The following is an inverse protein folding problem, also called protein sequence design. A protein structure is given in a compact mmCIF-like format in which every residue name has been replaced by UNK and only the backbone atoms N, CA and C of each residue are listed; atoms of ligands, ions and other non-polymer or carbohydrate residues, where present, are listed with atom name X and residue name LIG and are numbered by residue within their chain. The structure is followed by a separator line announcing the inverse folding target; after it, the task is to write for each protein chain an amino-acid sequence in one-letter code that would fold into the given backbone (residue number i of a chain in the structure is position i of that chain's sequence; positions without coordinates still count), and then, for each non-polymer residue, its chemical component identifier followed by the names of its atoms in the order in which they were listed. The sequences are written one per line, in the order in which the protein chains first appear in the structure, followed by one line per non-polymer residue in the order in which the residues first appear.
data_IF_368881870941
#
_entry.id   IF_368881870941
#
_cell.length_a   1.000
_cell.length_b   1.000
_cell.length_c   1.000
_cell.angle_alpha   90.00
_cell.angle_beta   90.00
_cell.angle_gamma   90.00
#
_symmetry.space_group_name_H-M   'P 1'
#
loop_
_entity.id
_entity.type
_entity.pdbx_description
1 polymer ?
#
# COMPACT_ATOMS: atom_id res chain seq x y z
N UNK A 1 -27.31 -2.08 0.15
CA UNK A 1 -26.17 -2.09 0.52
C UNK A 1 -25.23 -1.62 -0.78
N UNK A 2 -24.61 -0.25 -0.60
CA UNK A 2 -23.81 -0.05 -2.24
C UNK A 2 -22.30 -1.27 -2.18
N UNK A 3 -22.60 -2.03 -3.52
CA UNK A 3 -21.33 -2.55 -3.56
C UNK A 3 -19.99 -2.16 -3.45
N UNK A 4 -19.02 -2.58 -2.30
CA UNK A 4 -17.41 -1.68 -2.69
C UNK A 4 -17.02 -1.36 -3.88
N UNK A 5 -16.76 -0.30 -4.06
CA UNK A 5 -15.93 -0.34 -5.44
C UNK A 5 -14.61 -0.78 -5.11
N UNK A 6 -13.67 -0.92 -6.01
CA UNK A 6 -12.48 -1.77 -6.26
C UNK A 6 -11.44 -0.94 -5.26
N UNK A 7 -11.52 -0.21 -5.39
CA UNK A 7 -10.64 0.91 -4.59
C UNK A 7 -11.00 0.89 -3.20
N UNK A 8 -12.27 -0.30 -2.56
CA UNK A 8 -12.95 -0.31 -1.14
C UNK A 8 -11.61 -1.44 -0.43
N UNK A 9 -10.60 -1.83 -1.81
CA UNK A 9 -9.87 -3.33 -0.98
C UNK A 9 -8.63 -3.36 -0.29
N UNK A 10 -8.06 -1.97 -0.08
CA UNK A 10 -6.84 -1.55 0.45
C UNK A 10 -7.54 -1.02 1.83
N UNK A 11 -8.79 -0.69 1.90
CA UNK A 11 -9.12 -0.26 3.19
C UNK A 11 -9.10 -1.10 4.56
N UNK A 12 -8.96 -2.40 4.48
CA UNK A 12 -8.93 -3.52 5.70
C UNK A 12 -7.57 -3.80 6.21
N UNK A 13 -6.55 -2.98 5.80
CA UNK A 13 -5.31 -3.34 6.77
C UNK A 13 -4.67 -2.04 6.31
N UNK A 14 -5.18 -0.89 7.46
CA UNK A 14 -4.95 0.34 7.89
C UNK A 14 -4.99 0.66 8.72
N UNK A 15 -4.04 1.68 9.65
CA UNK A 15 -3.80 2.41 11.15
C UNK A 15 -4.63 2.97 10.58
N UNK A 16 -5.59 3.54 11.77
CA UNK A 16 -6.35 4.80 11.70
C UNK A 16 -5.74 6.53 12.22
N UNK A 17 -5.64 7.38 11.59
CA UNK A 17 -5.20 8.50 12.20
C UNK A 17 -6.18 9.83 12.40
N UNK A 18 -6.17 10.24 12.75
CA UNK A 18 -7.33 10.90 13.37
C UNK A 18 -6.49 12.50 13.69
N UNK A 19 -6.73 13.52 13.40
CA UNK A 19 -6.86 15.15 13.27
C UNK A 19 -7.48 15.84 13.71
N UNK A 20 -7.77 16.13 14.86
CA UNK A 20 -8.39 16.60 15.73
C UNK A 20 -8.20 18.78 16.09
N UNK A 21 -8.96 19.77 15.37
CA UNK A 21 -8.68 20.87 15.79
C UNK A 21 -9.83 21.32 16.87
N UNK A 22 -9.69 21.17 18.07
CA UNK A 22 -10.37 21.42 18.88
C UNK A 22 -10.46 22.96 19.37
N UNK A 23 -11.69 23.43 19.29
CA UNK A 23 -11.70 24.80 19.98
C UNK A 23 -11.77 25.11 21.12
N UNK A 24 -10.54 25.88 21.33
CA UNK A 24 -10.74 26.15 23.14
C UNK A 24 -11.86 26.49 24.21
N UNK A 25 -13.37 26.73 23.30
CA UNK A 25 -14.50 27.27 23.85
C UNK A 25 -15.33 25.85 23.34
N UNK A 26 -14.71 24.66 22.89
CA UNK A 26 -15.73 23.62 22.80
C UNK A 26 -16.14 22.99 24.28
N UNK A 27 -17.20 22.41 24.13
CA UNK A 27 -18.15 21.81 25.82
C UNK A 27 -17.89 20.37 24.80
N UNK A 28 -17.45 19.62 25.82
CA UNK A 28 -17.89 18.22 25.72
C UNK A 28 -18.79 17.64 26.41
N UNK A 29 -20.10 16.47 25.77
CA UNK A 29 -21.28 15.86 27.03
C UNK A 29 -20.19 14.36 27.70
N UNK A 30 -18.83 14.43 27.79
CA UNK A 30 -18.50 13.16 28.19
C UNK A 30 -17.15 13.24 28.79
N UNK A 31 -16.77 12.63 29.25
CA UNK A 31 -15.76 13.14 30.72
C UNK A 31 -14.32 12.03 30.35
N UNK A 32 -14.26 11.46 29.86
CA UNK A 32 -13.15 10.87 29.46
C UNK A 32 -12.32 11.59 28.15
N UNK A 33 -11.13 11.43 28.25
CA UNK A 33 -9.99 11.52 27.64
C UNK A 33 -10.13 11.13 25.99
N UNK A 34 -10.53 12.45 25.13
CA UNK A 34 -10.83 12.81 23.89
C UNK A 34 -10.02 11.80 23.07
N UNK A 35 -8.73 10.94 23.19
CA UNK A 35 -8.34 9.99 22.65
C UNK A 35 -8.91 8.56 23.07
N UNK A 36 -9.32 8.38 24.14
CA UNK A 36 -10.23 6.95 24.20
C UNK A 36 -11.51 7.48 23.63
N UNK A 37 -12.67 8.41 23.96
CA UNK A 37 -13.27 8.26 22.85
C UNK A 37 -13.31 8.19 20.91
N UNK A 38 -12.19 8.77 20.32
CA UNK A 38 -11.61 8.38 19.42
C UNK A 38 -11.65 6.43 19.41
N UNK A 39 -10.48 6.36 19.74
CA UNK A 39 -10.01 4.95 19.98
C UNK A 39 -11.82 3.63 20.23
N UNK A 40 -12.51 4.47 20.83
CA UNK A 40 -13.68 3.53 20.87
C UNK A 40 -14.48 3.41 19.65
N UNK A 41 -14.78 4.59 19.17
CA UNK A 41 -15.22 4.58 17.81
C UNK A 41 -14.71 3.87 16.66
N UNK A 42 -13.06 3.87 16.87
CA UNK A 42 -12.52 3.23 16.04
C UNK A 42 -12.91 1.42 16.45
N UNK A 43 -12.79 1.24 17.32
CA UNK A 43 -12.74 -0.03 17.78
C UNK A 43 -14.58 -0.59 17.25
N UNK A 44 -15.60 0.43 17.74
CA UNK A 44 -16.68 -0.14 17.20
C UNK A 44 -16.64 -0.12 15.57
N UNK A 45 -16.49 0.74 15.00
CA UNK A 45 -16.39 0.29 13.45
C UNK A 45 -15.66 -0.47 12.93
N UNK A 46 -14.54 -1.04 13.74
CA UNK A 46 -13.88 -2.41 13.07
C UNK A 46 -13.98 -3.48 13.68
N UNK A 47 -15.36 -4.19 14.78
CA UNK A 47 -15.90 -4.81 15.25
C UNK A 47 -17.48 -4.98 14.59
N UNK A 48 -17.84 -3.91 14.28
CA UNK A 48 -19.39 -3.78 13.98
C UNK A 48 -19.18 -5.22 12.79
N UNK A 49 -20.11 -6.15 12.80
CA UNK A 49 -20.06 -7.83 11.82
C UNK A 49 -21.12 -6.91 10.33
N UNK A 50 -21.27 -5.95 10.32
CA UNK A 50 -22.05 -4.82 9.07
C UNK A 50 -21.13 -4.23 8.32
N UNK A 51 -19.87 -4.10 8.67
CA UNK A 51 -19.28 -2.88 8.42
C UNK A 51 -17.73 -4.24 7.57
N UNK A 52 -17.92 -3.24 6.13
CA UNK A 52 -16.34 -4.24 5.72
C UNK A 52 -15.11 -4.20 6.19
N UNK A 53 -14.66 -3.45 7.65
CA UNK A 53 -13.53 -2.70 7.79
C UNK A 53 -12.86 -4.49 8.51
N UNK A 54 -11.73 -4.42 8.42
CA UNK A 54 -10.54 -5.63 8.89
C UNK A 54 -9.54 -5.02 10.09
N UNK A 55 -9.60 -5.79 11.44
CA UNK A 55 -8.37 -4.76 12.27
C UNK A 55 -7.14 -5.39 11.67
N UNK A 56 -6.16 -4.38 11.47
CA UNK A 56 -4.81 -5.22 11.36
C UNK A 56 -3.27 -4.36 11.93
N UNK A 57 -3.79 -3.82 12.84
CA UNK A 57 -2.39 -3.78 13.89
C UNK A 57 -2.90 -4.33 15.18
N UNK A 58 -1.34 -4.59 15.13
CA UNK A 58 -0.48 -5.27 16.55
C UNK A 58 -0.37 -4.34 17.88
N UNK A 59 -0.55 -4.93 18.86
CA UNK A 59 -0.31 -4.49 20.26
C UNK A 59 0.89 -4.50 20.67
N UNK A 60 1.73 -5.06 20.20
CA UNK A 60 3.18 -5.36 20.79
C UNK A 60 4.03 -5.32 19.08
N UNK A 61 4.65 -4.20 18.39
CA UNK A 61 5.01 -4.33 17.50
C UNK A 61 6.63 -5.06 17.29
N UNK A 62 7.13 -5.23 19.05
CA UNK A 62 8.51 -6.15 19.28
C UNK A 62 8.00 -7.04 19.58
N UNK A 63 7.48 -7.40 20.11
CA UNK A 63 8.00 -8.94 20.94
C UNK A 63 6.23 -9.84 20.14
N UNK A 64 5.71 -9.37 20.78
CA UNK A 64 4.25 -10.24 20.43
C UNK A 64 2.86 -9.79 19.46
N UNK A 65 3.43 -10.13 18.45
CA UNK A 65 3.01 -9.54 16.79
C UNK A 65 1.07 -9.93 16.83
N UNK A 66 0.71 -10.07 17.91
CA UNK A 66 -0.84 -10.26 17.95
C UNK A 66 -1.64 -9.01 17.97
N UNK A 67 -2.35 -9.46 16.37
CA UNK A 67 -3.50 -8.44 16.47
C UNK A 67 -4.53 -7.90 17.41
N UNK A 68 -4.75 -6.59 17.05
CA UNK A 68 -5.69 -6.23 18.35
C UNK A 68 -7.12 -6.55 18.18
N UNK A 69 -7.41 -6.82 17.13
CA UNK A 69 -8.55 -7.40 16.82
C UNK A 69 -9.92 -5.97 16.36
N UNK A 70 -9.60 -4.92 17.01
CA UNK A 70 -10.46 -3.82 17.22
C UNK A 70 -9.69 -2.75 16.21
N UNK A 71 -8.72 -2.59 15.74
CA UNK A 71 -7.61 -1.88 14.80
C UNK A 71 -7.43 -0.07 15.63
N UNK A 72 -8.20 -0.51 17.33
CA UNK A 72 -7.09 0.72 17.92
C UNK A 72 -6.38 0.28 19.06
N UNK A 73 -5.32 1.14 19.21
CA UNK A 73 -5.74 2.68 19.34
C UNK A 73 -5.29 3.06 17.84
N UNK A 74 -6.00 4.19 17.57
CA UNK A 74 -5.73 5.59 16.30
C UNK A 74 -4.59 6.35 16.88
N UNK A 75 -3.89 6.87 15.79
CA UNK A 75 -2.91 7.67 15.86
C UNK A 75 -3.48 9.37 16.22
N UNK A 76 -4.43 9.41 17.20
CA UNK A 76 -4.71 11.11 17.11
C UNK A 76 -3.77 11.87 18.00
N UNK A 77 -3.92 12.76 16.74
CA UNK A 77 -3.27 14.50 17.11
C UNK A 77 -4.52 15.47 17.43
N UNK A 78 -3.84 16.60 18.08
CA UNK A 78 -4.99 16.76 18.93
C UNK A 78 -4.40 18.62 18.87
N UNK A 79 -5.04 19.50 18.55
CA UNK A 79 -4.22 20.84 18.04
C UNK A 79 -5.42 21.83 18.67
N UNK A 80 -4.92 22.64 19.36
CA UNK A 80 -5.90 23.36 20.43
C UNK A 80 -5.98 24.89 19.27
N UNK A 81 -7.06 25.18 18.84
CA UNK A 81 -7.74 26.51 18.33
C UNK A 81 -8.32 27.28 18.87
N UNK A 82 -8.49 28.31 18.23
CA UNK A 82 -9.49 29.57 18.55
C UNK A 82 -11.04 29.24 18.25
N UNK A 83 -11.84 28.99 19.07
CA UNK A 83 -13.95 29.03 18.54
C UNK A 83 -14.43 27.79 19.62
N UNK A 84 -14.87 27.53 19.13
CA UNK A 84 -15.86 26.42 19.79
C UNK A 84 -16.51 25.27 19.23
N UNK A 85 -15.56 25.45 18.12
CA UNK A 85 -16.18 23.86 16.86
C UNK A 85 -14.78 22.83 17.31
N UNK A 86 -15.16 21.80 16.59
CA UNK A 86 -14.52 20.82 16.64
C UNK A 86 -14.11 20.04 15.02
N UNK A 87 -13.00 20.97 14.55
CA UNK A 87 -12.70 19.92 13.19
C UNK A 87 -11.95 18.57 12.92
N UNK A 88 -12.54 17.54 12.53
CA UNK A 88 -12.27 16.13 12.46
C UNK A 88 -11.61 15.87 11.45
N UNK A 89 -10.52 15.17 11.23
CA UNK A 89 -10.20 15.04 9.68
C UNK A 89 -9.71 13.16 9.87
N UNK A 90 -10.28 12.18 9.57
CA UNK A 90 -9.63 10.64 9.98
C UNK A 90 -9.83 9.85 8.64
N UNK A 91 -8.29 9.81 8.13
CA UNK A 91 -7.56 9.05 7.35
C UNK A 91 -7.12 7.39 7.89
N UNK A 92 -7.46 6.46 6.54
CA UNK A 92 -7.19 4.98 7.12
C UNK A 92 -5.69 5.09 6.16
N UNK A 93 -4.67 5.40 6.41
CA UNK A 93 -3.37 5.48 5.34
C UNK A 93 -3.01 3.48 6.01
N UNK A 94 -2.77 3.57 4.49
CA UNK A 94 -1.94 1.67 3.99
C UNK A 94 -0.91 1.85 4.33
N UNK A 95 -0.44 0.78 5.23
CA UNK A 95 1.34 0.52 5.53
C UNK A 95 2.52 0.74 4.72
N UNK A 96 1.95 -0.12 3.07
CA UNK A 96 2.91 -0.20 2.02
C UNK A 96 3.09 1.88 1.66
N UNK A 97 2.41 2.20 1.89
CA UNK A 97 3.04 4.29 1.63
C UNK A 97 3.29 4.41 3.03
N UNK A 98 2.67 4.21 4.13
CA UNK A 98 3.11 4.61 5.18
C UNK A 98 4.65 4.09 5.12
N UNK A 99 5.15 2.97 5.07
CA UNK A 99 6.55 2.32 5.20
C UNK A 99 7.52 3.21 3.92
N UNK A 100 6.99 4.55 3.26
CA UNK A 100 7.76 4.62 2.24
C UNK A 100 7.89 5.98 2.88
N UNK A 101 7.72 6.66 4.21
CA UNK A 101 8.02 8.12 4.31
C UNK A 101 9.80 8.37 4.71
N UNK A 102 9.89 9.25 3.93
CA UNK A 102 11.29 9.79 4.45
C UNK A 102 11.68 11.26 5.22
N UNK A 103 12.77 11.38 5.67
CA UNK A 103 12.64 12.35 6.04
C UNK A 103 14.25 12.59 5.99
N UNK A 104 14.61 13.78 5.79
CA UNK A 104 15.92 14.51 5.63
C UNK A 104 16.16 15.55 6.45
N UNK A 105 17.68 15.64 7.09
CA UNK A 105 17.77 17.35 7.62
C UNK A 105 18.86 17.59 6.63
N UNK A 106 18.27 18.44 5.70
CA UNK A 106 18.98 19.22 5.13
C UNK A 106 19.46 20.58 5.53
N UNK A 107 20.76 21.09 4.50
CA UNK A 107 21.16 22.16 5.05
C UNK A 107 20.78 23.41 4.24
N UNK A 108 20.09 24.67 4.86
CA UNK A 108 19.46 25.52 4.32
C UNK A 108 19.52 25.93 2.53
N UNK A 109 21.01 26.47 2.21
CA UNK A 109 20.89 25.88 1.02
C UNK A 109 20.97 24.49 -0.21
N UNK A 110 20.28 23.67 0.23
CA UNK A 110 20.11 22.57 -0.37
C UNK A 110 19.07 22.74 -1.22
N UNK A 111 18.97 22.46 -2.43
CA UNK A 111 17.20 21.76 -3.46
C UNK A 111 16.56 20.96 -2.27
N UNK A 112 15.18 21.41 -2.08
CA UNK A 112 14.50 20.34 -1.80
C UNK A 112 13.74 20.29 -2.70
N UNK A 113 13.42 20.47 -3.95
CA UNK A 113 12.66 19.44 -4.95
C UNK A 113 13.51 18.94 -5.67
N UNK A 114 14.86 19.32 -5.43
CA UNK A 114 16.15 18.01 -5.76
C UNK A 114 15.98 16.85 -5.51
N UNK A 115 15.84 17.38 -4.06
CA UNK A 115 15.80 15.93 -2.40
C UNK A 115 14.25 15.40 -2.78
N UNK A 116 13.49 16.01 -3.43
CA UNK A 116 12.61 15.24 -3.15
C UNK A 116 11.91 14.25 -4.50
N UNK A 117 12.41 14.64 -5.33
CA UNK A 117 12.62 13.59 -6.63
C UNK A 117 13.20 12.64 -7.16
N UNK A 118 15.12 13.25 -6.24
CA UNK A 118 15.60 11.78 -6.18
C UNK A 118 15.00 10.63 -4.93
N UNK A 119 14.34 11.11 -4.49
CA UNK A 119 13.85 10.48 -3.04
C UNK A 119 12.35 9.56 -3.86
N UNK A 120 11.61 9.79 -3.93
CA UNK A 120 10.67 9.33 -5.19
C UNK A 120 11.31 8.52 -6.13
N UNK A 121 11.96 8.70 -6.74
CA UNK A 121 13.15 7.77 -7.59
C UNK A 121 13.60 6.39 -6.89
N UNK A 122 14.44 6.74 -5.87
CA UNK A 122 14.59 5.33 -4.69
C UNK A 122 13.25 4.82 -4.15
N UNK A 123 12.38 5.03 -3.96
CA UNK A 123 11.28 4.88 -3.53
C UNK A 123 10.86 3.83 -4.46
N UNK A 124 10.67 3.87 -5.42
CA UNK A 124 10.12 3.07 -6.74
C UNK A 124 8.41 2.53 -6.46
N UNK A 125 8.38 1.46 -7.03
CA UNK A 125 6.54 1.34 -6.92
C UNK A 125 5.94 0.70 -5.35
N UNK A 126 6.66 0.89 -4.43
CA UNK A 126 6.62 0.28 -2.76
C UNK A 126 5.19 1.10 -2.42
N UNK A 127 4.98 2.42 -2.42
CA UNK A 127 3.81 3.12 -2.28
C UNK A 127 2.64 2.58 -3.25
N UNK A 128 2.66 2.12 -4.29
CA UNK A 128 1.64 1.98 -5.31
C UNK A 128 1.16 3.15 -6.13
N UNK A 129 2.05 3.82 -6.51
CA UNK A 129 1.99 4.75 -7.38
C UNK A 129 0.55 4.91 -8.40
N UNK A 130 0.11 5.30 -9.00
CA UNK A 130 -0.11 6.84 -8.79
C UNK A 130 -0.68 7.14 -7.61
N UNK A 131 0.06 8.49 -7.26
CA UNK A 131 -0.93 8.70 -5.72
C UNK A 131 -0.89 10.31 -5.09
N UNK A 132 -0.32 10.53 -4.06
CA UNK A 132 -0.08 11.96 -3.63
C UNK A 132 0.91 11.78 -2.99
N UNK A 133 1.73 13.05 -3.14
CA UNK A 133 2.99 13.35 -1.87
C UNK A 133 2.50 14.66 -0.77
N UNK A 134 3.05 14.69 0.02
CA UNK A 134 2.93 14.94 1.34
C UNK A 134 4.08 15.49 1.65
N UNK A 135 4.73 16.64 1.25
CA UNK A 135 6.11 17.43 1.61
C UNK A 135 5.47 18.05 3.06
N UNK A 136 6.68 18.16 3.97
CA UNK A 136 7.10 18.91 5.01
C UNK A 136 8.06 19.92 5.24
N UNK A 137 8.22 21.29 5.47
CA UNK A 137 9.26 21.66 5.45
C UNK A 137 9.36 22.72 6.63
N UNK A 138 10.63 22.54 7.51
CA UNK A 138 10.63 23.48 8.80
C UNK A 138 10.14 22.64 10.07
N UNK A 139 10.40 23.63 10.81
CA UNK A 139 9.86 22.99 12.36
C UNK A 139 11.21 22.37 12.81
N UNK A 140 10.59 21.17 13.60
CA UNK A 140 11.53 20.47 13.85
C UNK A 140 11.44 19.19 12.79
N UNK A 141 11.76 17.92 13.55
CA UNK A 141 12.14 16.83 12.52
C UNK A 141 10.57 16.26 12.35
N UNK A 142 9.81 16.06 13.71
CA UNK A 142 8.80 15.38 13.86
C UNK A 142 7.44 16.41 13.57
N UNK A 143 7.93 17.65 13.38
CA UNK A 143 6.90 18.69 12.83
C UNK A 143 7.20 18.79 11.51
N UNK A 144 8.04 18.40 10.97
CA UNK A 144 8.42 18.16 9.38
C UNK A 144 7.28 16.93 8.89
N UNK A 145 7.46 15.66 9.78
CA UNK A 145 6.77 14.44 9.20
C UNK A 145 5.28 14.86 9.57
N UNK A 146 4.45 15.80 10.50
CA UNK A 146 3.92 15.70 10.63
C UNK A 146 3.04 16.95 9.70
N UNK A 147 3.36 17.83 9.29
CA UNK A 147 2.98 18.60 8.19
C UNK A 147 3.28 17.89 6.52
N UNK A 148 4.17 17.19 6.19
CA UNK A 148 3.73 15.79 5.43
C UNK A 148 2.62 15.06 5.45
N UNK A 149 2.34 14.77 6.31
CA UNK A 149 0.83 13.79 6.80
C UNK A 149 -0.01 14.16 6.67
N UNK A 150 -0.27 15.70 7.82
CA UNK A 150 -1.26 16.71 7.33
C UNK A 150 -1.91 16.92 6.26
N UNK A 151 -0.59 17.79 5.00
CA UNK A 151 -0.95 18.07 3.54
C UNK A 151 -1.61 16.88 2.84
N UNK A 152 -1.70 15.43 3.04
CA UNK A 152 -1.99 14.78 2.59
C UNK A 152 -3.61 14.76 2.61
N UNK A 153 -4.27 15.06 3.74
CA UNK A 153 -5.66 15.24 4.16
C UNK A 153 -6.50 16.18 2.92
N UNK A 154 -5.45 17.70 2.53
CA UNK A 154 -5.97 18.54 1.63
C UNK A 154 -6.44 17.94 0.47
N UNK A 155 -7.63 18.58 -0.39
CA UNK A 155 -8.42 17.69 -1.57
C UNK A 155 -7.26 18.27 -2.40
N UNK A 156 -7.48 17.35 -3.35
CA UNK A 156 -6.76 17.01 -4.73
C UNK A 156 -6.87 18.14 -5.63
N UNK A 157 -6.30 19.02 -6.14
CA UNK A 157 -6.65 20.15 -6.65
C UNK A 157 -5.44 20.50 -7.80
N UNK A 158 -4.37 19.64 -8.18
CA UNK A 158 -3.08 19.51 -8.95
C UNK A 158 -4.18 20.11 -10.58
N UNK A 159 -5.07 19.71 -10.99
CA UNK A 159 -5.92 19.67 -11.97
C UNK A 159 -6.10 21.41 -12.16
N UNK A 160 -6.67 21.96 -11.47
CA UNK A 160 -7.27 23.39 -11.11
C UNK A 160 -6.48 24.43 -11.06
N UNK A 161 -5.23 23.66 -10.35
CA UNK A 161 -3.93 24.24 -10.35
C UNK A 161 -2.78 24.68 -11.52
N UNK A 162 -3.30 23.80 -12.36
CA UNK A 162 -2.47 23.91 -13.11
C UNK A 162 -3.26 24.79 -14.76
N UNK A 163 -4.96 24.67 -14.17
CA UNK A 163 -5.43 25.11 -15.18
C UNK A 163 -5.42 26.80 -14.85
N UNK A 164 -5.47 27.13 -13.74
CA UNK A 164 -5.74 28.43 -13.39
C UNK A 164 -4.07 29.21 -13.50
N UNK A 165 -3.30 28.42 -13.26
CA UNK A 165 -1.69 28.84 -13.58
C UNK A 165 -1.21 29.40 -11.86
N UNK A 166 0.20 28.89 -11.17
CA UNK A 166 0.29 29.31 -9.93
C UNK A 166 0.44 30.64 -9.68
N UNK A 167 -0.05 31.06 -8.44
CA UNK A 167 -0.02 32.21 -8.12
C UNK A 167 0.92 32.39 -6.54
N UNK A 168 1.58 31.80 -5.93
CA UNK A 168 2.83 31.46 -4.89
C UNK A 168 4.07 31.24 -5.64
N UNK A 169 4.83 31.08 -4.67
CA UNK A 169 6.24 30.51 -4.91
C UNK A 169 5.92 28.88 -4.52
N UNK A 170 5.20 29.10 -3.86
CA UNK A 170 4.64 27.55 -2.84
C UNK A 170 4.23 26.45 -4.06
N UNK A 171 3.09 26.90 -4.82
CA UNK A 171 2.35 26.90 -6.11
C UNK A 171 3.37 26.45 -7.04
N UNK A 172 4.16 27.30 -7.57
CA UNK A 172 5.31 27.19 -8.55
C UNK A 172 6.02 26.04 -8.07
N UNK A 173 6.86 25.48 -7.23
CA UNK A 173 7.38 24.26 -6.49
C UNK A 173 6.17 23.32 -6.60
N UNK A 174 5.00 23.17 -6.61
CA UNK A 174 4.30 22.30 -6.37
C UNK A 174 4.07 21.99 -7.69
N UNK A 175 3.98 22.59 -8.79
CA UNK A 175 3.63 22.72 -10.63
C UNK A 175 5.39 22.03 -10.45
N UNK A 176 6.47 22.39 -10.60
CA UNK A 176 7.67 22.08 -10.46
C UNK A 176 7.95 20.57 -10.26
N UNK A 177 7.70 20.19 -8.87
CA UNK A 177 7.59 19.05 -8.33
C UNK A 177 6.54 18.19 -9.51
N UNK A 178 5.18 18.36 -9.40
CA UNK A 178 4.50 17.45 -10.23
C UNK A 178 4.53 17.04 -11.38
N UNK A 179 5.54 17.83 -12.64
CA UNK A 179 6.24 17.76 -13.95
C UNK A 179 7.64 16.85 -13.98
N UNK A 180 7.93 17.24 -12.80
CA UNK A 180 9.24 16.44 -12.37
C UNK A 180 9.06 15.00 -12.35
N UNK A 181 8.30 14.73 -10.89
CA UNK A 181 7.79 13.69 -10.67
C UNK A 181 7.63 12.69 -11.71
N UNK A 182 6.00 13.24 -12.58
CA UNK A 182 5.67 12.61 -13.56
C UNK A 182 7.09 12.35 -14.97
N UNK A 183 7.59 13.01 -14.81
CA UNK A 183 8.75 13.01 -15.88
C UNK A 183 10.02 11.31 -15.48
N UNK A 184 9.65 11.22 -14.47
CA UNK A 184 10.74 9.69 -14.03
C UNK A 184 10.09 8.93 -14.95
N UNK A 185 8.90 8.91 -15.71
CA UNK A 185 8.21 7.64 -16.04
C UNK A 185 7.83 6.15 -15.26
N UNK A 186 7.59 6.35 -13.72
CA UNK A 186 7.60 5.23 -12.60
C UNK A 186 6.19 5.04 -13.44
N UNK A 187 5.24 5.43 -13.43
CA UNK A 187 3.76 5.21 -13.95
C UNK A 187 3.13 4.83 -12.34
N UNK A 188 1.57 3.56 -13.18
CA UNK A 188 1.22 2.96 -12.49
C UNK A 188 1.58 1.70 -11.88
N UNK A 189 2.13 1.43 -10.76
CA UNK A 189 2.25 0.68 -10.03
C UNK A 189 4.03 0.28 -10.35
N UNK A 190 4.88 1.12 -10.82
CA UNK A 190 5.63 0.71 -11.23
C UNK A 190 6.41 0.55 -13.14
N UNK A 191 4.67 0.53 -13.56
CA UNK A 191 4.98 -0.39 -14.85
C UNK A 191 5.70 0.35 -16.17
N UNK A 192 5.64 1.53 -15.50
CA UNK A 192 6.17 3.10 -16.72
C UNK A 192 4.71 3.42 -17.23
N UNK A 193 4.96 4.72 -17.26
CA UNK A 193 3.23 5.79 -17.86
C UNK A 193 3.76 6.86 -17.50
N UNK A 194 3.12 8.12 -18.12
CA UNK A 194 2.85 9.42 -18.10
C UNK A 194 2.83 10.31 -16.23
N UNK A 195 1.86 9.08 -15.28
CA UNK A 195 1.46 9.36 -14.42
C UNK A 195 2.36 8.81 -13.14
N UNK A 196 3.00 9.47 -12.77
CA UNK A 196 3.14 8.57 -10.76
C UNK A 196 2.96 9.46 -9.55
N UNK A 197 2.39 10.74 -10.02
CA UNK A 197 1.78 11.68 -8.70
C UNK A 197 0.61 12.24 -10.09
N UNK A 198 -0.60 11.92 -8.69
CA UNK A 198 -2.07 12.65 -9.16
C UNK A 198 -1.82 14.45 -8.95
N UNK A 199 -1.24 14.57 -7.48
CA UNK A 199 -0.86 15.31 -6.92
C UNK A 199 0.32 15.83 -5.95
N UNK A 200 0.98 17.23 -5.62
CA UNK A 200 2.03 17.35 -4.67
C UNK A 200 1.60 18.45 -3.65
N UNK A 201 1.36 18.26 -2.48
CA UNK A 201 0.92 18.80 -1.56
C UNK A 201 2.17 19.29 -0.61
N UNK A 202 2.25 20.88 -0.42
CA UNK A 202 3.64 21.28 0.84
C UNK A 202 2.76 21.95 1.78
N UNK A 203 3.17 21.72 2.87
CA UNK A 203 3.31 22.39 4.20
C UNK A 203 4.43 22.86 4.75
N UNK A 204 5.03 24.25 5.25
CA UNK A 204 5.94 24.76 5.55
C UNK A 204 5.79 25.39 7.04
N UNK A 205 6.71 25.16 8.08
CA UNK A 205 6.43 25.81 9.55
C UNK A 205 7.82 26.65 9.40
N UNK A 206 7.96 27.72 10.31
CA UNK A 206 8.82 28.79 11.02
C UNK A 206 10.13 27.61 11.50
N UNK A 207 11.01 27.97 11.06
CA UNK A 207 12.22 27.12 11.60
C UNK A 207 13.41 27.43 12.20
N UNK A 208 14.76 27.63 12.91
CA UNK A 208 15.67 27.88 13.35
C UNK A 208 16.69 28.22 11.70
N UNK A 209 17.22 29.11 11.40
CA UNK A 209 17.85 29.80 10.42
C UNK A 209 19.05 28.90 9.85
N UNK A 210 19.80 27.62 10.46
CA UNK A 210 20.88 27.13 10.31
C UNK A 210 20.22 25.77 9.88
N UNK A 211 18.86 25.48 9.74
CA UNK A 211 18.26 24.00 10.19
C UNK A 211 16.83 24.06 8.78
N UNK A 212 17.59 23.06 8.13
CA UNK A 212 15.89 22.79 7.13
C UNK A 212 15.23 21.13 7.27
N UNK A 213 14.17 20.58 8.00
CA UNK A 213 14.35 19.65 8.28
C UNK A 213 13.08 19.55 7.00
N UNK A 214 13.00 18.38 6.38
CA UNK A 214 12.57 17.90 5.33
C UNK A 214 11.88 16.61 5.28
N UNK A 215 10.58 16.40 5.35
CA UNK A 215 9.44 15.59 5.05
C UNK A 215 9.03 15.04 3.96
N UNK A 216 9.02 13.88 3.31
CA UNK A 216 8.39 13.25 2.32
C UNK A 216 7.41 11.88 2.63
N UNK A 217 5.80 12.09 2.56
CA UNK A 217 5.18 10.97 3.03
C UNK A 217 3.88 11.06 1.27
N UNK A 218 4.18 9.61 0.68
CA UNK A 218 3.41 9.31 -0.16
C UNK A 218 2.09 8.54 0.36
N UNK A 219 0.83 8.96 -0.06
CA UNK A 219 -0.36 8.41 -0.52
C UNK A 219 -0.86 7.47 -1.69
N UNK A 220 -0.87 6.25 -1.80
CA UNK A 220 -1.64 5.82 -2.60
C UNK A 220 -2.62 6.25 -3.30
N UNK A 221 -3.20 5.93 -4.43
CA UNK A 221 -4.28 5.94 -4.94
C UNK A 221 -5.75 5.89 -4.75
N UNK A 222 -5.57 4.51 -3.51
CA UNK A 222 -6.27 4.10 -2.55
C UNK A 222 -6.56 5.13 -1.50
N UNK A 223 -6.78 6.31 -1.39
CA UNK A 223 -6.65 7.08 -0.66
C UNK A 223 -7.85 6.99 0.01
N UNK A 224 -8.00 7.08 1.65
CA UNK A 224 -9.29 7.64 2.46
C UNK A 224 -9.17 8.17 3.62
N UNK A 225 -9.72 9.11 3.40
CA UNK A 225 -9.55 10.39 4.21
C UNK A 225 -11.41 10.97 4.31
N UNK A 226 -11.21 11.52 5.49
CA UNK A 226 -12.74 12.35 5.56
C UNK A 226 -12.45 13.52 6.53
N UNK A 227 -12.85 14.43 6.00
CA UNK A 227 -13.18 15.96 7.27
C UNK A 227 -14.30 16.11 7.36
N UNK A 228 -15.01 16.34 8.72
CA UNK A 228 -15.78 17.20 8.99
C UNK A 228 -16.04 18.19 10.45
N UNK A 229 -16.68 18.89 10.43
CA UNK A 229 -16.85 19.59 11.74
C UNK A 229 -17.76 19.84 12.75
N UNK A 230 -17.89 19.41 13.93
CA UNK A 230 -19.18 19.23 14.84
C UNK A 230 -18.87 20.42 15.37
N UNK A 231 -20.14 21.65 15.52
CA UNK A 231 -20.46 22.52 15.71
C UNK A 231 -21.78 22.66 17.41
N UNK A 232 -22.15 21.62 17.54
CA UNK A 232 -23.16 21.33 18.69
C UNK A 232 -24.64 21.29 18.21
N UNK A 233 -24.67 21.37 16.61
CA UNK A 233 -25.75 21.53 15.64
C UNK A 233 -26.53 20.00 15.54
N UNK A 234 -25.72 19.34 15.58
CA UNK A 234 -26.26 17.79 15.57
C UNK A 234 -25.03 16.67 14.97
N UNK A 235 -25.08 15.58 14.21
CA UNK A 235 -24.18 14.61 14.02
C UNK A 235 -24.19 15.27 12.93
N UNK A 236 -22.18 14.87 12.22
CA UNK A 236 -22.11 15.40 11.16
C UNK A 236 -23.02 15.37 9.69
N UNK A 237 -23.35 15.80 8.59
CA UNK A 237 -23.63 15.36 7.44
C UNK A 237 -22.77 14.76 6.34
N UNK A 238 -22.95 13.42 6.02
CA UNK A 238 -21.71 12.54 5.19
C UNK A 238 -22.82 12.46 3.76
N UNK A 239 -22.23 12.75 2.98
CA UNK A 239 -22.43 13.06 1.75
C UNK A 239 -21.54 11.54 0.73
N UNK A 240 -22.49 10.67 0.92
CA UNK A 240 -21.51 9.49 0.02
C UNK A 240 -21.86 9.49 -1.46
N UNK A 241 -20.05 9.32 -2.11
CA UNK A 241 -20.03 9.82 -3.08
C UNK A 241 -20.55 8.98 -4.01
N UNK A 242 -20.97 9.24 -5.04
CA UNK A 242 -22.38 8.60 -5.85
C UNK A 242 -20.78 7.67 -7.32
N UNK A 243 -20.90 6.52 -6.95
CA UNK A 243 -20.28 5.78 -7.81
C UNK A 243 -20.66 5.62 -9.52
N UNK A 244 -21.86 5.99 -9.16
CA UNK A 244 -22.23 6.36 -10.35
C UNK A 244 -22.15 7.47 -11.52
N UNK A 245 -21.43 8.72 -11.23
CA UNK A 245 -21.15 10.36 -11.39
C UNK A 245 -19.80 9.70 -11.65
N UNK A 246 -18.71 8.30 -11.55
CA UNK A 246 -17.92 7.92 -12.15
C UNK A 246 -17.71 7.65 -13.98
N UNK A 247 -16.63 7.74 -14.38
CA UNK A 247 -16.69 7.15 -15.69
C UNK A 247 -16.56 5.56 -15.64
N UNK A 248 -17.57 5.06 -16.31
CA UNK A 248 -17.21 3.51 -16.45
C UNK A 248 -16.41 3.27 -17.29
N UNK A 249 -15.24 2.66 -16.85
CA UNK A 249 -14.36 1.96 -17.85
C UNK A 249 -14.46 0.45 -18.33
N UNK A 250 -14.55 0.00 -19.65
CA UNK A 250 -14.73 -1.07 -19.65
C UNK A 250 -13.38 -1.47 -18.76
N UNK A 251 -12.55 -2.11 -18.26
CA UNK A 251 -11.80 -3.50 -18.21
C UNK A 251 -11.79 -4.30 -19.08
N UNK A 252 -11.69 -4.06 -20.39
CA UNK A 252 -11.01 -5.41 -20.90
C UNK A 252 -9.53 -5.71 -20.57
N UNK A 253 -9.87 -6.94 -19.57
CA UNK A 253 -8.73 -7.36 -18.71
C UNK A 253 -7.86 -8.52 -19.99
N UNK A 254 -8.61 -8.58 -20.86
CA UNK A 254 -8.49 -10.07 -21.20
C UNK A 254 -8.31 -10.73 -23.17
N UNK A 255 -7.91 -9.64 -23.91
CA UNK A 255 -7.97 -10.81 -25.32
C UNK A 255 -6.86 -10.68 -25.58
N UNK A 256 -5.41 -9.99 -25.17
CA UNK A 256 -4.92 -10.64 -24.67
C UNK A 256 -3.87 -11.82 -23.61
N UNK A 257 -4.85 -11.39 -22.82
CA UNK A 257 -4.05 -12.13 -21.35
C UNK A 257 -4.19 -13.65 -21.17
N UNK A 258 -2.59 -14.12 -21.37
CA UNK A 258 -2.47 -15.89 -21.38
C UNK A 258 -3.29 -16.01 -20.16
N UNK A 259 -3.61 -17.07 -20.33
CA UNK A 259 -4.58 -18.22 -19.21
C UNK A 259 -3.05 -19.06 -18.85
N UNK A 260 -3.29 -19.56 -17.76
CA UNK A 260 -2.56 -19.93 -17.00
C UNK A 260 -2.65 -21.02 -16.04
N UNK A 261 -2.71 -22.46 -15.90
CA UNK A 261 -3.14 -23.52 -15.03
C UNK A 261 -2.00 -23.77 -14.16
N UNK A 262 -2.25 -23.42 -12.92
CA UNK A 262 -1.08 -23.40 -11.65
C UNK A 262 -1.08 -24.71 -10.95
N UNK A 263 -1.66 -25.94 -11.64
CA UNK A 263 -1.60 -27.53 -11.07
C UNK A 263 -0.80 -28.08 -12.53
N UNK A 264 -0.76 -27.29 -13.43
CA UNK A 264 -0.24 -27.96 -14.88
C UNK A 264 1.39 -27.49 -14.80
N UNK A 265 1.62 -25.88 -13.98
CA UNK A 265 2.56 -25.28 -14.83
C UNK A 265 4.37 -25.76 -14.43
N UNK A 266 4.48 -25.26 -15.44
CA UNK A 266 6.29 -26.42 -16.35
C UNK A 266 7.45 -24.68 -16.35
N UNK A 267 8.19 -25.45 -16.17
CA UNK A 267 9.32 -24.68 -16.74
C UNK A 267 9.54 -23.67 -17.83
N UNK A 268 9.19 -24.86 -18.85
CA UNK A 268 9.27 -24.89 -20.21
C UNK A 268 7.98 -23.63 -20.65
N UNK A 269 6.83 -23.51 -20.13
CA UNK A 269 5.82 -22.47 -19.87
C UNK A 269 6.47 -21.34 -19.22
N UNK A 270 6.97 -21.43 -18.22
CA UNK A 270 7.69 -19.87 -17.47
C UNK A 270 8.32 -19.30 -18.03
N UNK A 271 9.70 -20.32 -18.99
CA UNK A 271 10.59 -19.63 -19.75
C UNK A 271 9.97 -18.98 -20.94
N UNK A 272 8.71 -19.19 -21.04
CA UNK A 272 7.72 -18.86 -22.15
C UNK A 272 7.59 -17.20 -22.15
N UNK A 273 7.27 -17.30 -21.06
CA UNK A 273 6.87 -15.62 -20.39
C UNK A 273 7.51 -14.03 -20.51
N UNK A 274 6.86 -13.26 -20.85
CA UNK A 274 8.06 -11.93 -21.20
C UNK A 274 7.99 -11.02 -20.04
N UNK A 275 8.13 -9.93 -19.65
CA UNK A 275 8.06 -9.01 -18.82
C UNK A 275 7.07 -7.94 -19.30
N UNK A 276 5.97 -7.45 -18.78
CA UNK A 276 4.79 -6.80 -18.73
C UNK A 276 3.60 -7.45 -19.72
N UNK A 277 3.70 -8.72 -19.90
CA UNK A 277 2.68 -9.83 -20.05
C UNK A 277 1.66 -9.72 -19.11
N UNK A 278 0.47 -9.56 -19.26
CA UNK A 278 -0.82 -9.77 -18.65
C UNK A 278 -1.24 -11.56 -18.35
N UNK A 279 -1.14 -11.91 -17.50
CA UNK A 279 -1.71 -13.48 -16.95
C UNK A 279 -2.62 -14.15 -16.01
N UNK A 280 -3.67 -14.86 -16.82
CA UNK A 280 -4.83 -14.78 -16.03
C UNK A 280 -4.86 -16.34 -15.14
N UNK A 281 -4.67 -16.29 -13.75
CA UNK A 281 -4.06 -17.73 -13.26
C UNK A 281 -5.45 -18.26 -13.16
N UNK A 282 -5.07 -19.67 -12.77
CA UNK A 282 -6.74 -20.34 -12.24
C UNK A 282 -5.85 -21.68 -11.63
N UNK A 283 -5.94 -23.01 -10.43
CA UNK A 283 -5.35 -23.10 -9.46
C UNK A 283 -5.21 -23.16 -8.37
N UNK A 284 -4.14 -24.28 -7.80
CA UNK A 284 -3.78 -24.15 -6.27
C UNK A 284 -2.54 -23.05 -6.22
N UNK A 285 -2.78 -22.32 -5.36
CA UNK A 285 -1.58 -21.11 -5.35
C UNK A 285 -1.17 -21.18 -3.63
N UNK A 286 0.02 -20.94 -3.52
CA UNK A 286 0.69 -20.98 -1.88
C UNK A 286 0.84 -19.66 -1.76
N UNK A 287 0.54 -19.44 -0.31
CA UNK A 287 0.89 -18.21 0.59
C UNK A 287 2.10 -18.07 1.22
N UNK A 288 2.72 -16.78 1.20
CA UNK A 288 3.66 -16.98 2.67
C UNK A 288 4.04 -15.59 2.44
N UNK A 289 4.39 -15.21 3.43
CA UNK A 289 5.23 -13.73 3.16
C UNK A 289 6.34 -14.05 4.61
N UNK A 290 6.92 -12.81 5.32
CA UNK A 290 8.10 -12.47 5.73
C UNK A 290 8.53 -13.72 6.80
N UNK A 291 7.40 -13.99 8.05
CA UNK A 291 7.76 -15.36 9.00
C UNK A 291 7.53 -16.52 8.41
N UNK A 292 6.94 -16.73 7.55
CA UNK A 292 6.96 -18.18 6.79
C UNK A 292 8.07 -18.36 5.93
N UNK A 293 8.30 -17.27 4.82
CA UNK A 293 9.86 -17.19 4.26
C UNK A 293 10.80 -17.32 5.21
N UNK A 294 10.95 -16.39 6.73
CA UNK A 294 12.10 -16.67 6.89
C UNK A 294 12.38 -18.08 7.65
N UNK A 295 11.29 -19.07 8.09
CA UNK A 295 11.20 -20.03 8.91
C UNK A 295 11.00 -20.95 7.44
N UNK A 296 10.85 -20.82 6.50
CA UNK A 296 11.04 -22.04 5.35
C UNK A 296 12.49 -21.82 5.04
N UNK A 297 13.38 -20.33 5.14
CA UNK A 297 14.94 -21.06 5.19
C UNK A 297 15.57 -21.03 5.74
N UNK A 298 15.35 -20.87 7.34
CA UNK A 298 15.87 -21.79 8.35
C UNK A 298 15.92 -23.03 8.63
N UNK A 299 14.90 -23.76 7.57
CA UNK A 299 14.82 -25.34 7.71
C UNK A 299 15.49 -25.42 6.65
N UNK A 300 15.85 -25.01 5.46
CA UNK A 300 16.40 -25.57 4.30
C UNK A 300 17.96 -25.35 4.86
N UNK A 301 17.93 -24.28 5.63
CA UNK A 301 20.02 -24.01 6.25
C UNK A 301 20.25 -25.04 6.73
N UNK A 302 19.41 -25.85 7.78
CA UNK A 302 19.09 -26.79 8.45
C UNK A 302 18.99 -28.15 7.95
N UNK A 303 19.01 -28.42 6.98
CA UNK A 303 19.00 -29.30 5.92
C UNK A 303 17.77 -30.29 6.42
N UNK A 304 16.18 -29.37 7.03
CA UNK A 304 15.30 -29.97 7.21
C UNK A 304 14.25 -30.40 6.28
N UNK A 305 13.36 -31.21 6.37
CA UNK A 305 12.16 -31.34 5.16
C UNK A 305 11.31 -29.83 5.19
N UNK A 306 11.01 -28.83 4.41
CA UNK A 306 9.84 -28.54 4.19
C UNK A 306 8.25 -29.32 4.70
N UNK A 307 7.31 -28.30 5.29
CA UNK A 307 6.61 -28.84 5.63
C UNK A 307 5.14 -28.68 4.34
N UNK A 308 5.64 -28.02 3.32
CA UNK A 308 4.51 -28.11 1.56
C UNK A 308 5.69 -27.93 0.97
N UNK A 309 5.59 -28.83 -0.08
CA UNK A 309 6.50 -28.71 -1.73
C UNK A 309 5.76 -27.59 -2.12
N UNK A 310 6.99 -27.23 -2.70
CA UNK A 310 7.26 -25.61 -3.19
C UNK A 310 7.49 -26.11 -5.17
N UNK A 311 8.43 -27.52 -5.02
CA UNK A 311 8.32 -27.17 -6.66
C UNK A 311 7.28 -27.26 -7.80
N UNK A 312 7.36 -26.48 -8.48
CA UNK A 312 6.87 -26.66 -9.94
C UNK A 312 5.76 -25.36 -9.65
N UNK A 313 5.73 -25.00 -8.52
CA UNK A 313 4.65 -24.41 -7.33
C UNK A 313 5.00 -22.71 -7.59
N UNK A 314 3.72 -22.08 -7.60
CA UNK A 314 3.73 -20.64 -7.50
C UNK A 314 3.00 -20.26 -5.58
N UNK A 315 4.08 -18.91 -5.32
CA UNK A 315 3.35 -18.61 -4.39
C UNK A 315 3.56 -17.06 -4.06
N UNK A 316 2.11 -17.14 -3.18
CA UNK A 316 1.49 -15.16 -3.26
C UNK A 316 2.26 -14.75 -1.44
N UNK A 317 2.55 -13.26 -2.10
CA UNK A 317 3.25 -12.64 -0.69
C UNK A 317 2.39 -12.18 -0.47
N UNK A 318 1.46 -12.57 0.61
CA UNK A 318 0.09 -12.14 1.30
C UNK A 318 -0.29 -12.33 2.55
N UNK A 319 -0.81 -11.91 3.45
CA UNK A 319 -1.33 -12.59 4.56
C UNK A 319 -2.67 -12.09 4.65
N UNK A 320 -3.55 -13.18 4.19
CA UNK A 320 -5.09 -13.08 4.36
C UNK A 320 -5.43 -12.34 5.38
N UNK A 321 -6.26 -11.52 5.53
CA UNK A 321 -7.55 -11.37 6.41
C UNK A 321 -8.23 -12.58 6.55
N UNK A 322 -9.40 -12.50 7.79
CA UNK A 322 -9.72 -13.30 8.00
C UNK A 322 -11.35 -13.23 7.39
N UNK A 323 -11.56 -14.53 6.97
CA UNK A 323 -13.11 -14.34 6.44
C UNK A 323 -14.04 -14.08 6.91
N UNK A 324 -15.48 -13.51 6.36
CA UNK A 324 -16.56 -12.87 7.02
C UNK A 324 -17.35 -14.18 6.31
N UNK A 325 -18.76 -14.23 6.87
CA UNK A 325 -20.05 -15.42 6.22
C UNK A 325 -20.42 -14.84 4.85
N UNK A 326 -19.90 -15.89 3.70
CA UNK A 326 -19.77 -15.80 2.43
C UNK A 326 -18.45 -15.37 1.59
N UNK A 327 -17.05 -15.12 2.61
CA UNK A 327 -16.47 -15.06 1.47
C UNK A 327 -15.39 -16.15 1.78
N UNK A 328 -14.48 -16.79 0.82
CA UNK A 328 -13.86 -17.74 1.27
C UNK A 328 -12.40 -17.50 1.69
N UNK A 329 -12.23 -16.43 1.38
CA UNK A 329 -11.21 -15.33 2.47
C UNK A 329 -11.61 -14.06 2.70
N UNK A 330 -10.99 -13.53 3.54
CA UNK A 330 -11.03 -11.76 3.61
C UNK A 330 -10.01 -11.13 2.40
N UNK A 331 -10.06 -9.92 2.77
CA UNK A 331 -8.83 -9.25 1.78
C UNK A 331 -7.78 -9.61 1.52
N UNK A 332 -7.24 -9.96 0.81
CA UNK A 332 -5.89 -10.44 0.53
C UNK A 332 -4.76 -9.93 -0.76
N UNK A 333 -4.92 -8.54 -0.13
CA UNK A 333 -3.69 -7.35 -1.19
C UNK A 333 -2.43 -8.19 -0.95
N UNK A 334 -1.35 -8.15 -1.90
CA UNK A 334 -0.09 -8.24 -2.06
C UNK A 334 0.55 -7.49 -1.15
N UNK A 335 1.50 -7.95 -0.39
CA UNK A 335 2.74 -7.56 0.09
C UNK A 335 3.68 -6.89 -0.38
N UNK A 336 4.37 -5.88 -0.46
CA UNK A 336 6.09 -5.10 -0.98
C UNK A 336 6.79 -6.21 -1.28
N UNK A 337 7.63 -7.01 -2.27
CA UNK A 337 8.16 -8.03 -2.44
C UNK A 337 9.82 -7.82 -1.91
N UNK A 338 10.32 -6.97 -1.97
CA UNK A 338 11.69 -6.65 -1.80
C UNK A 338 12.23 -7.36 -0.17
N UNK A 339 10.67 -7.49 0.75
CA UNK A 339 11.34 -7.79 2.13
C UNK A 339 11.60 -9.27 1.82
N UNK A 340 11.31 -10.14 0.69
CA UNK A 340 11.08 -11.45 0.45
C UNK A 340 12.44 -12.19 0.19
N UNK A 341 13.29 -10.67 -1.10
CA UNK A 341 14.70 -10.68 -1.22
C UNK A 341 15.32 -11.61 -0.68
N UNK A 342 15.99 -11.32 0.49
CA UNK A 342 17.01 -11.91 1.60
C UNK A 342 16.80 -13.59 1.74
N UNK A 343 15.61 -14.21 1.33
CA UNK A 343 15.32 -15.53 1.37
C UNK A 343 14.71 -16.06 -0.32
N UNK A 344 14.95 -15.38 -1.66
CA UNK A 344 14.59 -15.87 -2.62
C UNK A 344 15.35 -16.74 -2.96
N UNK A 345 16.76 -16.73 -3.28
CA UNK A 345 18.29 -17.19 -3.73
C UNK A 345 18.03 -19.10 -3.19
N UNK A 346 17.81 -19.01 -1.93
CA UNK A 346 17.94 -20.09 -1.20
C UNK A 346 16.51 -20.99 -1.97
N UNK A 347 15.57 -20.61 -1.64
CA UNK A 347 14.10 -21.17 -1.73
C UNK A 347 14.23 -21.56 -3.39
N UNK A 348 14.75 -20.61 -4.31
CA UNK A 348 14.89 -21.15 -5.81
C UNK A 348 15.27 -22.65 -6.37
N UNK A 349 16.88 -22.23 -5.32
CA UNK A 349 18.10 -23.19 -5.49
C UNK A 349 16.95 -24.51 -5.21
N UNK A 350 16.90 -24.48 -3.87
CA UNK A 350 16.44 -25.88 -2.68
C UNK A 350 15.24 -26.53 -2.92
N UNK A 351 14.18 -25.81 -3.77
CA UNK A 351 13.34 -26.30 -3.96
C UNK A 351 12.21 -26.35 -5.76
N UNK A 352 12.97 -25.86 -6.39
CA UNK A 352 12.47 -25.77 -7.52
C UNK A 352 11.26 -24.48 -7.72
N UNK A 353 10.82 -23.81 -6.63
CA UNK A 353 9.81 -22.47 -6.52
C UNK A 353 9.93 -22.19 -8.22
N UNK A 354 8.74 -22.05 -9.01
CA UNK A 354 8.66 -21.08 -10.08
C UNK A 354 8.04 -20.30 -10.29
N UNK A 355 7.41 -19.60 -9.60
CA UNK A 355 6.69 -18.55 -9.83
C UNK A 355 6.40 -17.71 -8.58
N UNK A 356 7.09 -16.27 -8.10
CA UNK A 356 6.31 -15.52 -6.99
C UNK A 356 5.55 -14.65 -7.60
N UNK A 357 4.89 -14.39 -6.58
CA UNK A 357 3.82 -13.34 -6.67
C UNK A 357 3.79 -12.01 -5.68
N UNK A 358 3.80 -11.17 -5.69
CA UNK A 358 3.68 -9.72 -5.02
C UNK A 358 3.24 -8.33 -5.45
N UNK A 359 4.04 -7.44 -5.09
CA UNK A 359 4.05 -6.20 -5.33
C UNK A 359 4.86 -5.06 -5.72
N UNK A 360 5.14 -4.27 -6.23
CA UNK A 360 6.41 -3.37 -6.21
C UNK A 360 7.70 -4.49 -7.29
N UNK A 361 8.94 -3.55 -7.39
CA UNK A 361 10.15 -4.11 -7.74
C UNK A 361 10.49 -5.49 -6.80
N UNK A 362 11.52 -5.82 -7.50
CA UNK A 362 12.55 -6.08 -6.85
C UNK A 362 13.96 -6.06 -7.25
N UNK A 363 15.30 -6.30 -5.69
CA UNK A 363 16.61 -5.93 -5.88
C UNK A 363 17.44 -6.66 -7.20
N UNK A 364 18.60 -6.15 -7.50
CA UNK A 364 18.93 -6.66 -8.70
C UNK A 364 19.70 -8.14 -8.49
N UNK A 365 19.87 -8.41 -7.53
CA UNK A 365 20.71 -9.17 -7.31
C UNK A 365 19.43 -10.51 -6.77
N UNK A 366 18.19 -10.05 -6.74
CA UNK A 366 17.10 -11.35 -7.00
C UNK A 366 16.79 -11.22 -8.23
N UNK A 367 16.93 -10.05 -8.71
CA UNK A 367 16.02 -10.54 -10.29
C UNK A 367 17.22 -10.98 -11.27
N UNK A 368 18.53 -11.31 -10.66
CA UNK A 368 19.46 -12.21 -11.30
C UNK A 368 19.18 -13.88 -10.79
N UNK A 369 18.74 -13.73 -9.77
CA UNK A 369 18.44 -14.93 -9.01
C UNK A 369 17.64 -15.59 -9.71
N UNK A 370 16.29 -14.46 -9.85
CA UNK A 370 15.14 -15.16 -10.58
C UNK A 370 15.84 -15.78 -12.27
N UNK A 371 16.59 -14.80 -13.06
CA UNK A 371 16.91 -15.10 -14.22
C UNK A 371 17.64 -16.64 -14.13
N UNK A 372 18.66 -16.97 -13.03
CA UNK A 372 19.42 -17.95 -12.78
C UNK A 372 18.89 -19.48 -12.85
N UNK A 373 17.83 -19.17 -11.69
CA UNK A 373 16.81 -20.23 -11.89
C UNK A 373 15.62 -20.27 -12.66
N UNK A 374 15.53 -19.50 -13.56
CA UNK A 374 14.50 -20.27 -14.73
C UNK A 374 12.93 -19.71 -14.34
N UNK A 375 12.89 -19.02 -13.18
CA UNK A 375 11.80 -18.47 -12.19
C UNK A 375 11.19 -17.23 -12.56
N UNK A 376 9.81 -17.02 -12.10
CA UNK A 376 9.20 -15.73 -12.73
C UNK A 376 8.58 -15.28 -11.66
N UNK A 377 8.83 -13.44 -11.53
CA UNK A 377 7.94 -12.62 -10.39
C UNK A 377 7.05 -12.30 -10.90
N UNK A 378 5.89 -12.16 -10.72
CA UNK A 378 4.83 -11.97 -10.95
C UNK A 378 4.35 -10.55 -10.08
N UNK A 379 3.60 -9.39 -10.49
CA UNK A 379 2.61 -8.68 -9.45
C UNK A 379 1.39 -8.92 -9.75
N UNK A 380 0.54 -8.53 -8.49
CA UNK A 380 -0.99 -8.46 -8.90
C UNK A 380 -1.24 -7.02 -8.41
N UNK A 381 -2.24 -6.92 -8.45
CA UNK A 381 -2.47 -4.83 -8.08
C UNK A 381 -2.33 -4.55 -6.83
N UNK A 382 -1.21 -3.33 -6.67
CA UNK A 382 -1.37 -2.39 -5.41
C UNK A 382 -2.71 -1.93 -5.29
N UNK A 383 -3.41 -2.33 -3.99
CA UNK A 383 -4.73 -1.52 -3.78
C UNK A 383 -6.28 -1.96 -4.18
N UNK A 384 -5.85 -3.18 -4.91
CA UNK A 384 -6.96 -4.22 -5.60
C UNK A 384 -6.90 -5.43 -4.63
N UNK A 385 -6.74 -5.57 -3.30
CA UNK A 385 -6.92 -6.70 -2.33
C UNK A 385 -8.46 -7.03 -2.41
N UNK A 386 -9.22 -6.25 -2.71
CA UNK A 386 -10.77 -7.09 -2.92
C UNK A 386 -11.32 -7.38 -3.76
N UNK A 387 -10.50 -6.98 -5.02
CA UNK A 387 -10.70 -8.00 -6.77
C UNK A 387 -10.15 -8.90 -6.48
N UNK A 388 -8.49 -9.05 -6.17
CA UNK A 388 -8.14 -10.28 -5.82
C UNK A 388 -8.36 -11.33 -4.99
N UNK A 389 -9.50 -10.84 -4.22
CA UNK A 389 -9.97 -11.79 -3.15
C UNK A 389 -11.26 -12.20 -3.88
N UNK A 390 -11.52 -11.64 -4.48
CA UNK A 390 -12.81 -12.54 -5.42
C UNK A 390 -12.30 -13.50 -6.06
N UNK A 391 -10.95 -13.17 -6.74
CA UNK A 391 -10.67 -14.56 -7.40
C UNK A 391 -10.04 -16.02 -7.04
N UNK A 392 -10.02 -15.72 -5.54
CA UNK A 392 -9.79 -16.83 -4.56
C UNK A 392 -11.26 -17.90 -4.35
N UNK A 393 -11.65 -18.71 -4.82
CA UNK A 393 -12.73 -19.44 -4.33
C UNK A 393 -12.56 -20.36 -3.19
N UNK A 394 -11.65 -20.85 -2.61
CA UNK A 394 -11.10 -21.04 -1.50
C UNK A 394 -9.99 -21.09 -0.86
N UNK A 395 -9.72 -21.31 0.64
CA UNK A 395 -8.41 -21.07 1.23
C UNK A 395 -8.33 -21.97 2.28
N UNK A 396 -7.29 -22.67 2.72
CA UNK A 396 -7.24 -23.63 3.74
C UNK A 396 -5.66 -23.36 4.34
N UNK A 397 -5.46 -23.14 5.52
CA UNK A 397 -3.87 -23.43 6.02
C UNK A 397 -3.52 -24.54 6.07
N UNK A 398 -2.56 -25.00 6.16
CA UNK A 398 -1.94 -25.75 4.96
C UNK A 398 -0.46 -26.00 5.86
N UNK A 399 0.27 -24.90 6.52
CA UNK A 399 1.23 -25.28 7.53
C UNK A 399 1.78 -23.40 7.85
N UNK A 400 2.23 -23.97 9.24
CA UNK A 400 2.67 -23.13 10.15
C UNK A 400 1.45 -21.99 10.69
N UNK A 401 0.54 -22.43 11.21
CA UNK A 401 -0.51 -22.08 11.90
C UNK A 401 -0.37 -21.23 13.18
N UNK A 402 0.70 -21.41 13.59
CA UNK A 402 0.91 -20.43 15.02
C UNK A 402 1.12 -19.46 14.37
N UNK A 403 2.11 -19.04 13.30
CA UNK A 403 2.09 -17.48 12.73
C UNK A 403 0.84 -16.96 12.07
N UNK A 404 -0.33 -17.44 12.68
CA UNK A 404 -1.87 -16.39 12.44
C UNK A 404 -1.89 -15.98 10.75
N UNK A 405 -2.35 -14.96 10.16
CA UNK A 405 -1.90 -14.16 8.95
C UNK A 405 -0.96 -14.25 8.08
N UNK A 406 -0.28 -14.55 8.59
CA UNK A 406 1.45 -15.23 7.92
C UNK A 406 1.62 -16.67 7.84
N UNK A 407 0.85 -17.47 8.09
CA UNK A 407 0.68 -19.06 7.72
C UNK A 407 0.40 -19.45 6.44
N UNK A 408 0.76 -20.15 6.05
CA UNK A 408 0.74 -20.87 4.68
C UNK A 408 -0.29 -21.21 4.39
N UNK A 409 -1.03 -20.53 3.66
CA UNK A 409 -2.39 -20.95 3.16
C UNK A 409 -2.05 -21.56 1.45
N UNK A 410 -2.92 -22.55 1.40
CA UNK A 410 -3.22 -23.15 -0.12
C UNK A 410 -4.51 -22.11 -0.36
N UNK A 411 -4.38 -21.43 -1.80
CA UNK A 411 -5.44 -21.24 -2.21
C UNK A 411 -6.07 -21.24 -3.70
N UNK A 412 -7.24 -22.15 -3.82
CA UNK A 412 -7.91 -22.10 -5.49
C UNK A 412 -7.76 -20.52 -6.14
N UNK A 413 -7.80 -20.50 -6.90
CA UNK A 413 -7.79 -19.25 -7.63
C UNK A 413 -8.21 -19.53 -8.93
N UNK A 414 -9.02 -18.40 -9.62
CA UNK A 414 -10.29 -18.72 -10.86
C UNK A 414 -9.74 -16.76 -11.63
N UNK A 415 -9.02 -17.55 -12.90
CA UNK A 415 -9.05 -15.74 -13.58
C UNK A 415 -7.94 -15.03 -12.42
N UNK A 416 -7.53 -14.71 -11.92
CA UNK A 416 -6.69 -14.31 -10.94
C UNK A 416 -5.41 -13.58 -12.31
N UNK A 417 -5.80 -12.14 -12.24
CA UNK A 417 -4.94 -11.45 -12.76
C UNK A 417 -3.32 -10.81 -12.59
N UNK A 418 -2.67 -10.83 -13.05
CA UNK A 418 -1.44 -10.25 -13.03
C UNK A 418 -0.27 -10.37 -14.08
N UNK A 419 0.43 -9.23 -13.78
CA UNK A 419 1.45 -8.92 -15.00
C UNK A 419 2.98 -9.51 -14.77
N UNK A 420 3.42 -9.95 -15.43
CA UNK A 420 4.75 -10.57 -15.36
C UNK A 420 5.94 -9.40 -15.09
N UNK A 421 6.24 -9.20 -13.86
CA UNK A 421 7.11 -8.21 -13.69
C UNK A 421 8.37 -8.48 -13.80
N UNK A 422 8.78 -9.72 -13.56
CA UNK A 422 10.39 -10.46 -14.12
C UNK A 422 10.27 -11.87 -14.79
N UNK A 423 10.72 -11.76 -16.12
CA UNK A 423 10.82 -12.86 -16.40
C UNK A 423 11.76 -13.94 -16.13
N UNK A 424 11.35 -15.07 -16.87
CA UNK A 424 12.75 -16.20 -16.49
C UNK A 424 14.12 -15.63 -17.22
N UNK A 425 14.15 -14.52 -17.91
CA UNK A 425 15.78 -13.92 -18.55
C UNK A 425 15.86 -13.50 -17.66
N UNK A 426 15.49 -13.27 -16.82
CA UNK A 426 15.92 -11.64 -15.40
C UNK A 426 15.59 -10.23 -16.01
N UNK A 427 14.81 -10.26 -17.35
CA UNK A 427 14.11 -8.96 -17.44
C UNK A 427 13.54 -8.39 -16.79
N UNK A 428 13.49 -6.71 -16.66
CA UNK A 428 12.44 -6.71 -15.40
C UNK A 428 11.26 -5.35 -16.18
N UNK A 429 10.37 -5.62 -16.07
CA UNK A 429 9.36 -4.18 -16.57
C UNK A 429 9.67 -3.20 -15.55
N UNK A 430 9.79 -2.94 -14.20
CA UNK A 430 10.06 -1.62 -13.84
C UNK A 430 11.57 -1.32 -13.74
N UNK A 431 12.43 -1.96 -14.38
CA UNK A 431 13.42 -1.19 -15.03
C UNK A 431 13.43 -1.00 -16.70
N UNK A 432 12.61 -1.36 -17.35
CA UNK A 432 12.67 -1.30 -18.24
C UNK A 432 11.40 -0.40 -18.98
N UNK A 433 10.54 -0.79 -18.10
CA UNK A 433 8.98 0.18 -18.12
C UNK A 433 9.15 1.97 -17.96
N UNK A 434 9.62 2.47 -17.07
CA UNK A 434 9.86 3.86 -16.69
C UNK A 434 10.88 4.76 -18.36
N UNK A 435 11.98 3.64 -18.42
CA UNK A 435 12.52 4.33 -20.08
C UNK A 435 11.55 4.12 -21.38
N UNK A 436 10.12 4.17 -21.13
CA UNK A 436 9.31 4.15 -22.28
C UNK A 436 8.87 5.49 -22.29
N UNK A 437 9.31 6.30 -21.59
CA UNK A 437 8.50 7.41 -21.06
C UNK A 437 9.16 8.61 -21.12
#
# INVERSE_FOLDING_TARGET
TPKPSSAASDVYKRQVNVFLKVGMQARFDFDEPIADVVNEAVAIAYTDAGNPLRASIVADPLFDRRNTRTNAPAVTHVELVAGSSLDVHVAAKGGGSENKASFAALNPGDDVADWVVRTVETLGAGWCPPGILGIGVGGTAEKAMLLAKESLLQPIDMTDLLARGPRTAQEEMRVNLYRRVNALGIGAQGLGGLTTVLDVKIATYPVHAASMPVALIPQCVADRHIGFRLDGSGPAGFVAPRTDDWPQVALDAGADAIRVDLDRLTPAEVAGWRAGETLLLSGRLLTGRDAAHKRLAAMLERGEDLPVDLKGRAIYYVGPVDAVAGEAVGPAGPTTSTRMDPYTDILLERTGLLVMIGKAERGDETVASIGRHGAAYLIAVGGAAYLVSKAVRSAKVIAFDDLGMEAIHEFVVEDMPVTVAVDAQGQSIHKSGPMRW
#
